data_IF_900444269240
#
_entry.id   IF_900444269240
#
_cell.length_a   1.000
_cell.length_b   1.000
_cell.length_c   1.000
_cell.angle_alpha   90.00
_cell.angle_beta   90.00
_cell.angle_gamma   90.00
#
_symmetry.space_group_name_H-M   'P 1'
#
loop_
_entity.id
_entity.type
_entity.pdbx_description
1 polymer ?
#
# COMPACT_ATOMS: atom_id res chain seq x y z
N UNK A 1 -13.27 -10.08 4.97
CA UNK A 1 -14.10 -9.57 4.23
C UNK A 1 -14.41 -7.68 4.17
N UNK A 2 -13.85 -6.98 5.25
CA UNK A 2 -14.13 -6.00 4.90
C UNK A 2 -13.02 -5.55 4.37
N UNK A 3 -11.73 -5.85 4.69
CA UNK A 3 -10.66 -5.44 4.01
C UNK A 3 -10.49 -6.30 2.66
N UNK A 4 -10.94 -7.23 2.11
CA UNK A 4 -10.89 -7.70 0.49
C UNK A 4 -11.50 -6.70 -0.05
N UNK A 5 -13.15 -6.29 0.41
CA UNK A 5 -13.90 -5.33 -0.37
C UNK A 5 -12.68 -3.98 -0.34
N UNK A 6 -12.19 -3.75 0.31
CA UNK A 6 -11.32 -2.68 -0.10
C UNK A 6 -10.33 -2.88 -1.24
N UNK A 7 -9.51 -4.02 -1.00
CA UNK A 7 -8.64 -4.26 -2.17
C UNK A 7 -9.24 -4.19 -3.64
N UNK A 8 -10.40 -4.91 -3.62
CA UNK A 8 -11.49 -4.93 -4.79
C UNK A 8 -11.73 -3.79 -5.39
N UNK A 9 -12.25 -2.51 -4.18
CA UNK A 9 -12.31 -1.34 -5.01
C UNK A 9 -11.38 -0.92 -5.21
N UNK A 10 -10.31 -0.77 -5.08
CA UNK A 10 -9.29 -0.12 -5.11
C UNK A 10 -8.71 -0.56 -6.39
N UNK A 11 -8.52 -1.88 -7.06
CA UNK A 11 -8.16 -2.26 -8.09
C UNK A 11 -9.11 -1.79 -9.44
N UNK A 12 -10.24 -2.07 -8.67
CA UNK A 12 -11.33 -1.36 -9.80
C UNK A 12 -11.24 -0.12 -10.24
N UNK A 13 -11.82 0.76 -8.97
CA UNK A 13 -11.46 2.25 -9.43
C UNK A 13 -10.33 2.65 -9.97
N UNK A 14 -9.06 1.84 -9.97
CA UNK A 14 -7.90 2.97 -10.62
C UNK A 14 -8.01 2.04 -11.85
N UNK A 15 -8.45 0.92 -12.18
CA UNK A 15 -8.54 0.56 -13.57
C UNK A 15 -9.61 1.30 -14.30
N UNK A 16 -10.48 1.39 -13.74
CA UNK A 16 -11.95 2.21 -14.75
C UNK A 16 -11.41 3.50 -14.75
N UNK A 17 -10.53 4.43 -13.83
CA UNK A 17 -10.58 5.82 -14.32
C UNK A 17 -9.67 5.86 -15.58
N UNK A 18 -8.75 4.78 -14.90
CA UNK A 18 -6.89 5.28 -16.21
C UNK A 18 -7.66 5.05 -17.51
N UNK A 19 -8.33 3.90 -18.61
CA UNK A 19 -9.13 3.61 -19.35
C UNK A 19 -10.46 4.13 -19.55
N UNK A 20 -11.42 5.37 -19.04
CA UNK A 20 -12.58 5.89 -19.33
C UNK A 20 -12.03 7.75 -19.67
N UNK A 21 -12.80 8.24 -20.48
CA UNK A 21 -12.67 9.55 -20.51
C UNK A 21 -13.27 10.14 -19.31
N UNK A 22 -12.80 11.46 -19.03
CA UNK A 22 -12.50 12.14 -17.51
C UNK A 22 -14.33 12.44 -17.78
N UNK A 23 -15.05 12.09 -16.60
CA UNK A 23 -16.55 12.51 -16.59
C UNK A 23 -16.52 12.25 -14.85
N UNK A 24 -17.36 13.96 -14.79
CA UNK A 24 -17.72 13.99 -13.38
C UNK A 24 -18.13 12.90 -12.54
N UNK A 25 -18.92 12.03 -13.19
CA UNK A 25 -19.14 10.51 -12.34
C UNK A 25 -17.77 9.74 -11.79
N UNK A 26 -16.90 9.79 -11.62
CA UNK A 26 -15.83 9.35 -10.83
C UNK A 26 -15.59 10.19 -9.79
N UNK A 27 -15.97 11.64 -9.45
CA UNK A 27 -15.61 12.13 -8.05
C UNK A 27 -16.40 11.67 -7.09
N UNK A 28 -17.50 10.71 -7.34
CA UNK A 28 -18.42 10.10 -5.83
C UNK A 28 -18.28 9.49 -5.28
N UNK A 29 -17.38 8.13 -5.87
CA UNK A 29 -16.52 7.13 -4.84
C UNK A 29 -15.82 8.06 -4.05
N UNK A 30 -15.27 8.98 -4.73
CA UNK A 30 -13.92 9.79 -3.87
C UNK A 30 -14.39 10.46 -2.50
N UNK A 31 -15.76 10.98 -3.22
CA UNK A 31 -16.13 11.97 -1.98
C UNK A 31 -16.79 11.03 -0.73
N UNK A 32 -17.39 10.25 -0.96
CA UNK A 32 -17.71 9.12 -0.12
C UNK A 32 -16.68 8.34 0.41
N UNK A 33 -15.48 8.12 -0.12
CA UNK A 33 -14.34 7.73 0.40
C UNK A 33 -13.84 8.97 1.54
N UNK A 34 -13.63 10.09 0.84
CA UNK A 34 -13.05 10.90 1.94
C UNK A 34 -14.30 11.64 3.32
N UNK A 35 -15.61 11.44 2.77
CA UNK A 35 -15.95 11.89 4.16
C UNK A 35 -16.00 10.64 5.31
N UNK A 36 -15.92 9.35 4.52
CA UNK A 36 -15.33 8.16 5.62
C UNK A 36 -14.30 8.18 6.43
N UNK A 37 -13.40 9.05 5.87
CA UNK A 37 -12.04 9.29 6.45
C UNK A 37 -11.40 11.04 6.81
N UNK A 38 -12.74 11.18 7.35
CA UNK A 38 -12.75 12.99 7.26
C UNK A 38 -11.75 13.11 8.18
N UNK A 39 -11.32 12.48 9.79
CA UNK A 39 -10.75 12.75 10.62
C UNK A 39 -8.84 12.71 10.37
N UNK A 40 -8.60 12.16 9.01
CA UNK A 40 -7.19 12.31 8.57
C UNK A 40 -7.11 13.02 7.31
N UNK A 41 -7.73 13.97 6.60
CA UNK A 41 -8.17 14.67 6.20
C UNK A 41 -6.39 15.42 5.28
N UNK A 42 -5.75 16.11 6.78
CA UNK A 42 -4.50 17.07 6.35
C UNK A 42 -3.38 16.28 6.00
N UNK A 43 -3.54 14.91 6.75
CA UNK A 43 -2.49 13.51 6.62
C UNK A 43 -2.47 13.23 4.98
N UNK A 44 -3.47 13.35 4.50
CA UNK A 44 -3.85 12.63 3.09
C UNK A 44 -3.40 13.53 2.30
N UNK A 45 -3.57 15.09 2.51
CA UNK A 45 -3.40 15.81 1.43
C UNK A 45 -1.58 16.10 1.98
N UNK A 46 -0.74 15.64 2.84
CA UNK A 46 0.54 15.82 3.08
C UNK A 46 1.34 15.11 1.87
N UNK A 47 0.54 13.55 2.16
CA UNK A 47 0.96 12.54 1.42
C UNK A 47 0.79 13.16 -0.29
N UNK A 48 -0.18 13.51 -0.60
CA UNK A 48 -0.91 13.69 -1.82
C UNK A 48 0.24 14.70 -2.51
N UNK A 49 0.76 16.04 -1.63
CA UNK A 49 1.26 16.74 -2.47
C UNK A 49 2.91 16.24 -2.26
N UNK A 50 3.20 15.26 -1.60
CA UNK A 50 4.51 14.32 -1.53
C UNK A 50 4.52 13.85 -2.82
N UNK A 51 3.60 12.89 -3.35
CA UNK A 51 3.55 12.33 -4.22
C UNK A 51 3.59 13.06 -5.71
N UNK A 52 2.62 14.22 -5.43
CA UNK A 52 2.30 15.20 -6.83
C UNK A 52 3.32 15.69 -7.40
N UNK A 53 5.15 15.89 -6.32
CA UNK A 53 6.19 16.28 -6.92
C UNK A 53 6.81 15.60 -8.25
N UNK A 54 6.22 14.26 -8.01
CA UNK A 54 6.64 13.07 -9.27
C UNK A 54 5.77 13.26 -10.28
N UNK A 55 4.61 13.62 -9.98
CA UNK A 55 3.52 13.31 -11.29
C UNK A 55 3.66 14.85 -12.33
N UNK A 56 4.46 15.56 -10.92
CA UNK A 56 4.73 17.29 -12.23
C UNK A 56 5.72 17.05 -12.83
N UNK A 57 6.78 16.55 -12.64
CA UNK A 57 7.75 15.68 -13.77
C UNK A 57 7.36 15.08 -14.93
N UNK A 58 6.50 13.98 -14.94
CA UNK A 58 5.81 13.63 -15.86
C UNK A 58 5.23 14.36 -16.53
N UNK A 59 3.85 15.44 -16.19
CA UNK A 59 2.90 16.14 -16.66
C UNK A 59 3.89 16.94 -17.52
N UNK A 60 4.95 17.55 -16.97
CA UNK A 60 5.89 18.45 -17.51
C UNK A 60 6.39 18.19 -19.09
N UNK A 61 6.77 16.83 -18.94
CA UNK A 61 7.29 16.20 -20.11
C UNK A 61 6.30 16.40 -20.83
N UNK A 62 4.86 15.73 -20.80
CA UNK A 62 3.66 15.18 -21.82
C UNK A 62 3.52 16.56 -22.21
N UNK A 63 3.00 17.76 -21.26
CA UNK A 63 3.28 19.26 -21.77
C UNK A 63 3.56 19.25 -23.10
N UNK A 64 4.85 19.50 -23.23
CA UNK A 64 5.62 19.32 -24.36
C UNK A 64 5.17 18.75 -26.13
N UNK A 65 4.39 17.21 -25.39
CA UNK A 65 4.24 16.81 -26.60
C UNK A 65 2.66 17.56 -26.52
N UNK A 66 1.68 17.13 -25.85
CA UNK A 66 0.26 17.51 -25.70
C UNK A 66 -0.46 18.21 -24.41
N UNK A 67 -0.34 19.65 -24.74
CA UNK A 67 -1.26 20.13 -23.49
C UNK A 67 -2.46 19.42 -22.99
N UNK A 68 -3.43 19.57 -23.79
CA UNK A 68 -4.83 18.74 -23.44
C UNK A 68 -4.01 17.35 -22.73
N UNK A 69 -3.70 16.25 -23.06
CA UNK A 69 -3.27 15.23 -22.22
C UNK A 69 -2.43 15.31 -21.51
N UNK A 70 -1.67 16.30 -21.18
CA UNK A 70 -0.83 16.31 -19.87
C UNK A 70 -1.99 16.73 -18.44
N UNK A 71 -3.07 17.76 -19.11
CA UNK A 71 -4.39 17.83 -18.53
C UNK A 71 -5.10 16.70 -17.41
N UNK A 72 -5.13 15.76 -18.84
CA UNK A 72 -5.76 14.63 -18.53
C UNK A 72 -5.22 13.86 -17.42
N UNK A 73 -4.25 13.60 -17.90
CA UNK A 73 -3.13 13.03 -16.93
C UNK A 73 -2.95 13.03 -15.62
N UNK A 74 -2.94 14.47 -14.98
CA UNK A 74 -3.12 15.36 -13.78
C UNK A 74 -3.62 15.06 -13.24
N UNK A 75 -4.96 14.80 -14.05
CA UNK A 75 -6.50 14.51 -13.02
C UNK A 75 -6.98 13.61 -12.73
N UNK A 76 -6.20 12.56 -13.82
CA UNK A 76 -6.43 10.79 -13.72
C UNK A 76 -5.91 10.85 -12.55
N UNK A 77 -4.29 10.98 -12.61
CA UNK A 77 -3.31 10.65 -11.68
C UNK A 77 -3.62 10.83 -10.20
N UNK A 78 -3.97 12.35 -10.23
CA UNK A 78 -4.44 12.55 -9.00
C UNK A 78 -5.66 11.92 -7.94
N UNK A 79 -6.98 11.96 -9.05
CA UNK A 79 -7.93 10.78 -8.77
C UNK A 79 -7.82 9.79 -8.04
N UNK A 80 -6.97 8.94 -8.86
CA UNK A 80 -7.02 7.80 -8.42
C UNK A 80 -5.77 7.24 -7.20
N UNK A 81 -4.73 8.44 -7.29
CA UNK A 81 -3.63 8.25 -5.86
C UNK A 81 -4.85 8.78 -4.75
N UNK A 82 -5.64 9.75 -4.83
CA UNK A 82 -6.47 10.41 -3.70
C UNK A 82 -7.12 9.26 -3.15
N UNK A 83 -8.01 8.38 -4.02
CA UNK A 83 -9.03 7.50 -3.78
C UNK A 83 -8.19 6.35 -3.18
N UNK A 84 -6.81 5.75 -3.50
CA UNK A 84 -6.28 4.73 -2.68
C UNK A 84 -5.50 5.00 -1.93
N UNK A 85 -5.08 6.39 -1.35
CA UNK A 85 -4.61 6.83 0.09
C UNK A 85 -5.43 6.79 1.17
N UNK A 86 -7.08 7.48 0.80
CA UNK A 86 -7.65 7.75 1.65
C UNK A 86 -8.30 6.48 2.18
N UNK A 87 -8.24 5.48 1.15
CA UNK A 87 -8.75 4.26 1.46
C UNK A 87 -8.22 3.44 2.27
N UNK A 88 -6.72 3.14 1.94
CA UNK A 88 -5.98 2.47 2.95
C UNK A 88 -5.06 3.44 4.19
N UNK A 89 -5.68 4.55 4.34
CA UNK A 89 -5.01 5.60 4.99
C UNK A 89 -4.85 4.48 6.78
N UNK A 90 -6.06 4.16 7.25
CA UNK A 90 -6.00 3.68 8.26
C UNK A 90 -5.17 2.40 8.73
N UNK A 91 -5.44 1.23 7.54
CA UNK A 91 -5.48 -0.16 7.23
C UNK A 91 -3.76 -0.45 7.47
N UNK A 92 -3.31 -1.13 8.25
CA UNK A 92 -1.87 -1.74 8.88
C UNK A 92 -1.96 -2.31 7.40
N UNK A 93 -0.53 -3.09 7.32
CA UNK A 93 0.31 -3.86 6.03
C UNK A 93 -0.34 -5.50 6.58
N UNK A 94 -0.88 -5.92 7.68
CA UNK A 94 -1.11 -7.57 7.82
C UNK A 94 -3.24 -7.32 7.23
N UNK A 95 -3.50 -6.31 7.27
CA UNK A 95 -4.72 -5.83 6.96
C UNK A 95 -4.92 -6.21 5.48
N UNK A 96 -3.77 -5.76 4.68
CA UNK A 96 -3.94 -6.56 3.30
C UNK A 96 -3.74 -7.80 3.44
N UNK A 97 -2.90 -8.32 4.48
CA UNK A 97 -2.79 -9.92 3.86
C UNK A 97 -3.87 -10.63 4.16
N UNK A 98 -4.75 -10.05 5.40
CA UNK A 98 -6.06 -10.44 5.88
C UNK A 98 -7.12 -10.17 4.65
N UNK A 99 -7.19 -9.46 3.79
CA UNK A 99 -7.77 -9.17 2.46
C UNK A 99 -7.44 -10.24 1.16
N UNK A 100 -6.36 -10.43 1.52
CA UNK A 100 -5.78 -11.56 0.76
C UNK A 100 -6.10 -13.00 0.58
N UNK A 101 -5.97 -13.03 2.07
CA UNK A 101 -6.52 -14.39 2.74
C UNK A 101 -7.85 -14.83 2.60
N UNK A 102 -8.69 -13.57 2.42
CA UNK A 102 -10.65 -13.68 2.71
C UNK A 102 -10.70 -13.33 0.67
N UNK A 103 -9.85 -12.98 -0.10
CA UNK A 103 -10.15 -13.40 -1.91
C UNK A 103 -9.95 -14.88 -2.19
N UNK A 104 -9.47 -15.77 -1.37
CA UNK A 104 -8.83 -17.07 -1.68
C UNK A 104 -7.81 -17.28 -2.66
N UNK A 105 -6.93 -16.19 -2.16
CA UNK A 105 -5.81 -16.73 -2.49
C UNK A 105 -4.94 -17.63 -2.01
N UNK A 106 -3.97 -18.47 -3.20
CA UNK A 106 -3.22 -19.67 -2.34
C UNK A 106 -2.84 -19.74 -0.95
N UNK A 107 -2.89 -20.05 0.20
CA UNK A 107 -2.63 -20.11 1.39
C UNK A 107 -0.95 -20.02 1.65
N UNK A 108 -0.12 -20.54 0.91
CA UNK A 108 1.46 -20.54 1.06
C UNK A 108 1.54 -19.02 0.25
N UNK A 109 0.83 -18.43 -0.60
CA UNK A 109 1.22 -16.85 -0.81
C UNK A 109 0.80 -16.37 0.22
N UNK A 110 -0.30 -16.27 0.59
CA UNK A 110 -0.71 -15.52 1.82
C UNK A 110 0.25 -15.43 3.27
N UNK A 111 0.56 -16.66 3.35
CA UNK A 111 1.75 -16.89 4.62
C UNK A 111 2.98 -16.38 4.37
N UNK A 112 3.88 -16.78 2.91
CA UNK A 112 4.91 -15.69 2.58
C UNK A 112 4.45 -14.45 2.39
N UNK A 113 3.38 -13.57 2.32
CA UNK A 113 3.41 -12.26 2.36
C UNK A 113 3.39 -11.95 4.25
N UNK A 114 2.65 -12.55 4.74
CA UNK A 114 2.66 -12.63 6.07
C UNK A 114 4.12 -12.74 6.78
N UNK A 115 5.09 -13.37 6.43
CA UNK A 115 6.15 -13.66 6.61
C UNK A 115 7.17 -12.38 6.50
N UNK A 116 7.48 -11.86 4.97
CA UNK A 116 7.54 -11.33 5.11
C UNK A 116 7.42 -9.68 5.48
N UNK A 117 6.21 -9.00 6.01
CA UNK A 117 5.51 -8.54 6.62
C UNK A 117 6.13 -8.22 7.83
N UNK A 118 6.19 -9.50 8.69
CA UNK A 118 6.71 -9.90 9.78
C UNK A 118 8.47 -9.60 10.03
N UNK A 119 9.19 -10.30 8.79
CA UNK A 119 10.69 -9.94 8.70
C UNK A 119 10.76 -8.46 8.50
N UNK A 120 10.25 -7.75 7.98
CA UNK A 120 10.22 -6.41 7.74
C UNK A 120 10.42 -5.32 9.02
N UNK A 121 9.08 -5.96 9.60
CA UNK A 121 8.92 -5.29 11.42
C UNK A 121 10.16 -5.81 12.38
N UNK A 122 10.59 -6.77 11.75
CA UNK A 122 12.25 -7.51 12.90
C UNK A 122 12.97 -6.63 12.61
N UNK A 123 13.55 -6.75 11.03
CA UNK A 123 14.63 -6.04 10.74
C UNK A 123 14.47 -4.57 10.98
N UNK A 124 13.22 -3.60 10.94
CA UNK A 124 13.57 -2.49 11.31
C UNK A 124 13.05 -1.92 12.13
N UNK A 125 13.20 -2.72 13.16
CA UNK A 125 13.46 -3.03 14.93
C UNK A 125 14.71 -3.42 15.30
N UNK A 126 15.40 -4.15 14.47
CA UNK A 126 16.92 -4.45 15.00
C UNK A 126 17.72 -3.35 14.25
N UNK A 127 17.72 -2.97 13.15
CA UNK A 127 17.93 -1.38 12.51
C UNK A 127 18.13 -0.44 13.13
N UNK A 128 16.81 -0.16 14.10
CA UNK A 128 16.70 1.21 15.33
C UNK A 128 18.04 1.18 15.63
N UNK A 129 17.66 -0.26 16.72
CA UNK A 129 18.44 -0.62 18.06
C UNK A 129 20.08 -0.46 17.67
N UNK A 130 20.69 -1.19 16.22
CA UNK A 130 21.65 -0.87 16.39
C UNK A 130 22.19 0.75 15.41
N UNK A 131 21.45 1.43 15.62
CA UNK A 131 21.37 2.68 14.88
C UNK A 131 21.44 3.68 16.75
N UNK A 132 20.42 2.83 17.69
CA UNK A 132 20.65 3.61 19.10
C UNK A 132 21.67 2.99 19.53
N UNK A 133 22.79 2.16 19.54
CA UNK A 133 23.99 1.61 20.26
C UNK A 133 24.89 2.55 19.71
N UNK A 134 25.04 2.88 18.18
CA UNK A 134 25.88 3.55 17.78
C UNK A 134 26.11 5.04 18.04
N UNK A 135 24.77 5.49 18.15
CA UNK A 135 24.43 6.92 19.22
C UNK A 135 25.08 6.56 20.48
N UNK A 136 24.73 5.93 21.25
CA UNK A 136 25.26 5.79 22.60
C UNK A 136 27.17 5.90 22.41
N UNK A 137 27.63 5.16 21.28
CA UNK A 137 29.08 5.52 21.17
C UNK A 137 29.80 6.49 20.34
N UNK A 138 28.84 7.45 20.59
CA UNK A 138 29.36 8.69 20.29
C UNK A 138 29.70 8.49 18.43
N UNK A 139 28.84 7.83 17.74
CA UNK A 139 28.85 7.46 16.23
C UNK A 139 27.97 9.26 15.84
N UNK A 140 28.19 9.76 14.74
CA UNK A 140 27.82 10.71 13.99
C UNK A 140 27.57 10.54 12.58
N UNK A 141 26.18 10.88 11.88
CA UNK A 141 26.28 10.52 10.84
C UNK A 141 26.59 11.14 9.95
N UNK A 142 27.61 11.31 9.57
CA UNK A 142 28.10 12.34 8.30
C UNK A 142 28.13 11.70 6.79
N UNK A 143 28.31 12.68 5.80
CA UNK A 143 28.79 12.39 4.54
C UNK A 143 29.99 11.71 4.08
N UNK A 144 31.19 11.16 4.78
CA UNK A 144 32.12 10.35 5.06
C UNK A 144 32.25 9.56 4.37
N UNK A 145 33.05 8.96 4.01
CA UNK A 145 33.64 7.08 3.52
C UNK A 145 33.15 6.59 4.86
N UNK A 146 33.93 6.73 6.03
CA UNK A 146 33.60 6.01 7.21
C UNK A 146 32.11 5.46 7.59
N UNK A 147 31.60 6.37 7.34
CA UNK A 147 30.23 6.63 7.69
C UNK A 147 28.97 5.51 6.94
N UNK A 148 29.72 5.74 5.44
CA UNK A 148 29.33 4.85 4.35
C UNK A 148 29.84 3.41 4.49
N UNK A 149 30.95 2.87 4.78
CA UNK A 149 31.99 1.24 5.34
C UNK A 149 30.86 1.24 6.97
N UNK A 150 30.76 2.22 7.77
CA UNK A 150 30.13 1.83 9.01
C UNK A 150 28.62 1.34 8.76
N UNK A 151 27.64 2.04 7.93
CA UNK A 151 26.52 1.37 7.64
C UNK A 151 26.51 0.06 6.80
N UNK A 152 27.49 0.14 5.96
CA UNK A 152 27.78 -1.45 4.98
C UNK A 152 27.94 -2.57 6.17
N UNK A 153 28.80 -2.48 7.04
CA UNK A 153 28.74 -3.49 8.58
C UNK A 153 27.76 -3.59 8.70
N UNK A 154 27.20 -2.68 9.21
CA UNK A 154 25.86 -2.62 10.14
C UNK A 154 25.19 -3.68 9.44
N UNK A 155 24.52 -3.43 7.69
CA UNK A 155 23.58 -4.11 6.64
C UNK A 155 24.02 -5.47 6.86
N UNK A 156 25.23 -5.32 7.08
CA UNK A 156 25.69 -7.35 6.35
C UNK A 156 25.42 -7.80 7.60
N UNK A 157 26.29 -7.42 9.22
CA UNK A 157 25.26 -7.92 10.19
C UNK A 157 23.85 -7.87 10.79
N UNK A 158 23.36 -7.21 10.59
CA UNK A 158 21.86 -7.58 10.61
C UNK A 158 21.48 -8.95 9.47
N UNK A 159 21.70 -8.48 8.51
CA UNK A 159 21.12 -9.55 7.18
C UNK A 159 21.94 -11.05 7.90
N UNK A 160 22.73 -11.34 8.31
CA UNK A 160 23.43 -12.82 8.56
C UNK A 160 22.14 -13.05 10.08
N UNK A 161 22.34 -12.01 11.03
CA UNK A 161 21.58 -12.09 12.21
C UNK A 161 20.15 -12.57 11.80
N UNK A 162 19.19 -11.93 10.62
CA UNK A 162 17.89 -12.19 10.53
C UNK A 162 18.04 -13.34 9.40
N UNK A 163 18.44 -13.66 8.82
CA UNK A 163 18.93 -14.88 8.25
C UNK A 163 18.75 -16.48 9.05
N UNK A 164 19.62 -16.25 9.77
CA UNK A 164 20.10 -17.60 11.16
C UNK A 164 18.43 -16.96 11.94
N UNK A 165 17.94 -16.28 12.57
CA UNK A 165 16.57 -16.22 12.95
C UNK A 165 15.62 -16.62 12.36
N UNK A 166 15.34 -16.27 11.17
CA UNK A 166 14.72 -16.99 9.97
C UNK A 166 13.95 -18.19 9.84
N UNK A 167 15.54 -18.90 9.80
CA UNK A 167 15.91 -20.34 10.08
C UNK A 167 15.49 -21.06 11.28
N UNK A 168 15.64 -20.58 12.32
CA UNK A 168 15.09 -20.59 13.99
C UNK A 168 13.47 -20.26 13.82
N UNK A 169 12.86 -19.63 13.13
CA UNK A 169 11.65 -19.63 12.75
C UNK A 169 10.88 -20.48 12.09
N UNK A 170 11.48 -21.14 10.74
CA UNK A 170 11.34 -22.08 10.37
C UNK A 170 11.39 -23.14 10.61
N UNK A 171 12.37 -23.37 11.20
CA UNK A 171 12.32 -24.95 12.78
C UNK A 171 11.40 -25.11 13.49
N UNK A 172 11.24 -23.68 14.40
CA UNK A 172 10.02 -23.57 15.34
C UNK A 172 8.50 -24.55 14.81
N UNK A 173 8.32 -23.62 13.41
CA UNK A 173 7.04 -23.46 13.39
C UNK A 173 7.11 -25.35 12.27
N UNK A 174 8.09 -25.95 11.97
CA UNK A 174 8.15 -27.03 11.80
C UNK A 174 7.54 -28.12 12.99
N UNK A 175 8.19 -27.95 13.59
CA UNK A 175 8.30 -28.42 15.17
C UNK A 175 6.79 -28.48 15.35
N UNK A 176 5.93 -27.31 15.38
CA UNK A 176 4.29 -26.86 15.36
C UNK A 176 3.61 -27.83 14.77
N UNK A 177 3.75 -28.29 13.65
CA UNK A 177 3.26 -29.25 12.62
C UNK A 177 2.74 -28.22 11.93
N UNK A 178 3.07 -26.88 11.15
CA UNK A 178 3.02 -25.79 10.30
C UNK A 178 2.35 -26.77 9.00
N UNK A 179 1.10 -26.39 8.16
CA UNK A 179 0.75 -26.81 7.27
C UNK A 179 0.37 -25.90 6.07
N UNK A 180 1.49 -24.85 6.03
CA UNK A 180 1.62 -24.24 4.83
C UNK A 180 0.49 -22.99 5.02
N UNK A 181 -0.12 -22.77 6.03
CA UNK A 181 -1.30 -21.71 6.27
C UNK A 181 -1.59 -21.50 7.64
N UNK A 182 -1.44 -19.98 7.65
CA UNK A 182 -1.39 -19.11 8.37
C UNK A 182 -2.88 -18.76 8.91
N UNK A 183 -3.58 -19.08 10.07
CA UNK A 183 -4.76 -18.82 10.34
C UNK A 183 -5.28 -17.51 11.03
N UNK A 184 -5.74 -16.74 10.26
CA UNK A 184 -6.59 -15.53 10.89
C UNK A 184 -8.10 -15.10 12.17
N UNK A 185 -8.22 -14.55 13.00
CA UNK A 185 -9.37 -14.37 13.52
C UNK A 185 -9.83 -13.43 12.65
N UNK A 186 -10.60 -13.80 12.07
CA UNK A 186 -11.44 -12.91 11.34
C UNK A 186 -12.80 -12.77 11.98
N UNK A 187 -13.01 -11.18 12.66
CA UNK A 187 -13.61 -10.55 13.16
C UNK A 187 -14.69 -9.91 12.39
N UNK A 188 -14.18 -9.04 11.34
CA UNK A 188 -14.61 -8.19 10.41
C UNK A 188 -16.19 -8.44 9.93
N UNK A 189 -17.31 -7.91 10.40
CA UNK A 189 -18.20 -7.43 10.11
C UNK A 189 -18.31 -6.34 9.16
N UNK A 190 -19.06 -6.45 7.56
CA UNK A 190 -19.23 -5.80 6.48
C UNK A 190 -20.08 -5.12 7.02
N UNK A 191 -19.64 -3.12 7.07
CA UNK A 191 -20.02 -1.99 7.35
C UNK A 191 -21.29 -1.52 6.39
N UNK A 192 -22.28 -1.21 6.40
CA UNK A 192 -23.14 -0.47 5.26
C UNK A 192 -22.26 0.30 3.99
N UNK A 193 -21.53 1.04 4.81
CA UNK A 193 -20.52 2.35 3.44
C UNK A 193 -19.87 1.68 3.30
N UNK A 194 -19.28 0.04 3.25
CA UNK A 194 -18.53 -0.35 2.16
C UNK A 194 -19.24 -1.17 1.22
N UNK A 195 -20.24 -1.27 1.17
CA UNK A 195 -21.46 -1.91 0.25
C UNK A 195 -21.79 -0.82 -0.32
N UNK A 196 -22.40 0.32 0.48
CA UNK A 196 -22.62 1.90 -0.22
C UNK A 196 -21.03 1.79 -1.65
N UNK A 197 -20.24 2.45 -1.31
CA UNK A 197 -19.23 2.07 -2.05
C UNK A 197 -18.75 1.02 -2.99
N UNK A 198 -18.83 0.25 -2.70
CA UNK A 198 -18.73 -0.94 -3.32
C UNK A 198 -19.93 -0.90 -5.11
N UNK A 199 -21.38 -0.55 -4.26
CA UNK A 199 -21.90 -0.67 -5.12
C UNK A 199 -21.98 1.03 -6.18
N UNK A 200 -21.51 2.18 -5.58
CA UNK A 200 -21.22 3.33 -6.24
C UNK A 200 -19.96 3.08 -7.22
N UNK A 201 -18.90 1.99 -7.40
CA UNK A 201 -17.78 1.65 -7.94
C UNK A 201 -18.73 0.26 -9.47
N UNK A 202 -19.46 -0.14 -8.55
CA UNK A 202 -19.93 -1.10 -9.84
C UNK A 202 -20.99 -0.26 -10.61
N UNK A 203 -21.57 0.45 -10.37
CA UNK A 203 -22.75 1.62 -11.34
C UNK A 203 -21.42 2.16 -12.14
N UNK A 204 -20.38 2.91 -12.15
CA UNK A 204 -19.22 3.71 -12.71
C UNK A 204 -18.71 2.49 -13.51
N UNK A 205 -18.59 1.18 -13.62
CA UNK A 205 -18.10 0.05 -14.06
C UNK A 205 -19.08 0.12 -15.24
N UNK A 206 -20.65 -0.07 -14.92
CA UNK A 206 -21.43 -0.43 -16.00
C UNK A 206 -21.40 0.49 -17.43
N UNK A 207 -21.50 2.12 -16.83
CA UNK A 207 -21.38 3.13 -17.65
C UNK A 207 -19.95 3.05 -18.40
N UNK A 208 -18.79 2.84 -17.76
CA UNK A 208 -17.66 2.89 -18.77
C UNK A 208 -17.67 1.93 -19.74
N UNK A 209 -18.18 0.89 -19.13
CA UNK A 209 -18.16 -0.79 -20.54
C UNK A 209 -19.74 -0.53 -21.10
N UNK A 210 -20.33 0.34 -21.09
CA UNK A 210 -21.35 0.86 -21.92
C UNK A 210 -20.66 1.87 -23.07
N UNK A 211 -19.95 2.67 -22.81
CA UNK A 211 -19.22 3.97 -23.56
C UNK A 211 -18.19 3.16 -24.17
N UNK A 212 -17.57 2.13 -23.50
CA UNK A 212 -16.61 1.68 -24.60
C UNK A 212 -16.94 0.74 -25.55
N UNK A 213 -18.45 0.01 -25.32
CA UNK A 213 -18.66 -0.96 -26.46
C UNK A 213 -19.96 -0.34 -27.25
N UNK A 214 -20.59 0.99 -27.39
CA UNK A 214 -21.17 1.62 -28.14
C UNK A 214 -20.15 3.08 -29.03
#
# INVERSE_FOLDING_TARGET
MKESLKLINSFLYSFVVAFSSLHYIFLLPLIIVLFMERESFFQIIKKLVLLNTFILVLVFFVYFQNSSEAFSLLIRTNLILLFNITLFYKSKGYDIVRGLDSLSFPPKIVSVFYFTLSLITFLTKDFKETKNTLKARGFVSNTSIFTYQTYGNIFGMIFIKELKKSEDMKLSMKARGFKDRIFFINSNKIILFEKVLSCTIIVVLLKVGYELFN
#
